data_IF_954449867851
#
_entry.id   IF_954449867851
#
_cell.length_a   1.000
_cell.length_b   1.000
_cell.length_c   1.000
_cell.angle_alpha   90.00
_cell.angle_beta   90.00
_cell.angle_gamma   90.00
#
_symmetry.space_group_name_H-M   'P 1'
#
loop_
_entity.id
_entity.type
_entity.pdbx_description
1 polymer ?
#
# COMPACT_ATOMS: atom_id res chain seq x y z
N UNK A 1 24.34 23.75 19.12
CA UNK A 1 23.92 23.44 17.85
C UNK A 1 22.75 22.84 17.94
N UNK A 2 21.78 23.30 17.30
CA UNK A 2 20.89 22.15 17.02
C UNK A 2 21.14 21.39 15.97
N UNK A 3 21.44 20.19 16.13
CA UNK A 3 21.59 19.39 14.89
C UNK A 3 21.01 19.69 13.57
N UNK A 4 21.39 19.40 12.35
CA UNK A 4 20.93 19.55 11.07
C UNK A 4 19.67 18.26 10.87
N UNK A 5 19.86 17.57 11.59
CA UNK A 5 18.69 16.16 11.59
C UNK A 5 17.58 16.93 12.25
N UNK A 6 17.52 17.32 13.57
CA UNK A 6 16.42 17.92 14.81
C UNK A 6 15.45 19.13 13.54
N UNK A 7 16.27 19.73 12.69
CA UNK A 7 15.78 20.51 11.75
C UNK A 7 14.92 20.25 10.73
N UNK A 8 15.58 18.78 10.65
CA UNK A 8 14.53 18.38 9.49
C UNK A 8 13.27 17.88 9.60
N UNK A 9 13.53 17.48 11.12
CA UNK A 9 12.17 16.99 11.68
C UNK A 9 11.23 17.54 12.33
N UNK A 10 11.58 18.87 12.30
CA UNK A 10 10.52 20.55 13.09
C UNK A 10 10.12 20.81 11.41
N UNK A 11 10.90 20.89 10.23
CA UNK A 11 10.42 21.21 9.07
C UNK A 11 9.14 20.13 8.69
N UNK A 12 9.45 18.57 8.57
CA UNK A 12 8.75 18.09 8.18
C UNK A 12 7.30 17.51 8.96
N UNK A 13 7.76 17.76 10.41
CA UNK A 13 6.13 18.15 11.36
C UNK A 13 5.62 19.30 10.90
N UNK A 14 6.09 20.30 10.41
CA UNK A 14 5.25 21.52 9.91
C UNK A 14 4.50 20.86 8.69
N UNK A 15 5.26 20.66 7.72
CA UNK A 15 4.92 19.94 6.06
C UNK A 15 3.57 19.00 6.75
N UNK A 16 3.62 17.90 7.67
CA UNK A 16 2.68 17.36 7.94
C UNK A 16 1.66 17.98 8.64
N UNK A 17 1.28 19.24 9.40
CA UNK A 17 0.30 19.89 9.83
C UNK A 17 0.12 20.81 8.89
N UNK A 18 0.55 21.38 7.40
CA UNK A 18 0.16 21.85 6.79
C UNK A 18 -1.00 21.06 5.54
N UNK A 19 -0.45 19.38 5.38
CA UNK A 19 -1.01 18.48 4.52
C UNK A 19 -2.44 18.07 5.77
N UNK A 20 -2.18 18.06 6.52
CA UNK A 20 -3.42 17.46 7.40
C UNK A 20 -4.61 18.93 7.75
N UNK A 21 -4.31 19.72 7.62
CA UNK A 21 -4.77 21.25 7.82
C UNK A 21 -5.69 21.67 6.34
N UNK A 22 -4.43 21.11 5.03
CA UNK A 22 -5.09 21.10 3.70
C UNK A 22 -6.67 19.66 3.48
N UNK A 23 -6.69 18.77 3.96
CA UNK A 23 -7.00 17.88 4.04
C UNK A 23 -8.45 17.70 4.68
N UNK A 24 -8.77 19.08 5.58
CA UNK A 24 -10.47 19.13 5.66
C UNK A 24 -11.01 19.73 4.30
N UNK A 25 -10.89 20.24 3.62
CA UNK A 25 -11.07 20.12 2.43
C UNK A 25 -11.17 19.18 1.54
N UNK A 26 -12.36 18.50 1.09
CA UNK A 26 -12.36 17.19 0.28
C UNK A 26 -11.43 16.71 -1.10
N UNK A 27 -11.14 17.78 -2.03
CA UNK A 27 -10.78 17.60 -2.87
C UNK A 27 -9.08 17.51 -2.68
N UNK A 28 -8.40 18.77 -2.07
CA UNK A 28 -7.51 18.74 -1.45
C UNK A 28 -6.56 17.52 -1.06
N UNK A 29 -7.49 16.78 0.06
CA UNK A 29 -7.29 15.48 0.62
C UNK A 29 -7.74 14.65 -0.47
N UNK A 30 -8.32 14.47 -1.27
CA UNK A 30 -8.36 13.26 -2.49
C UNK A 30 -6.78 13.71 -3.38
N UNK A 31 -6.95 14.74 -3.71
CA UNK A 31 -5.26 14.81 -4.46
C UNK A 31 -3.80 14.13 -3.64
N UNK A 32 -4.30 14.37 -2.03
CA UNK A 32 -3.54 14.41 -1.47
C UNK A 32 -3.08 12.63 -1.84
N UNK A 33 -3.92 12.01 -1.63
CA UNK A 33 -4.02 10.10 -1.88
C UNK A 33 -3.83 10.06 -3.03
N UNK A 34 -4.54 10.38 -4.25
CA UNK A 34 -3.96 9.98 -5.55
C UNK A 34 -2.22 10.64 -5.45
N UNK A 35 -1.92 11.58 -5.42
CA UNK A 35 -0.65 11.91 -4.95
C UNK A 35 0.69 11.25 -4.50
N UNK A 36 0.05 9.83 -4.23
CA UNK A 36 0.73 8.97 -2.96
C UNK A 36 0.89 9.67 -1.68
N UNK A 37 0.41 10.62 -1.30
CA UNK A 37 0.40 10.73 0.47
C UNK A 37 0.37 10.40 1.30
N UNK A 38 0.11 9.03 1.36
CA UNK A 38 -0.37 8.08 2.38
C UNK A 38 0.94 7.27 2.23
N UNK A 39 1.71 6.79 0.93
CA UNK A 39 3.08 5.85 1.10
C UNK A 39 4.18 7.13 1.60
N UNK A 40 4.20 8.14 1.30
CA UNK A 40 4.92 9.14 1.27
C UNK A 40 5.28 9.18 2.97
N UNK A 41 3.83 9.47 3.83
CA UNK A 41 3.51 9.81 5.02
C UNK A 41 4.52 8.80 5.89
N UNK A 42 4.18 7.63 5.22
CA UNK A 42 4.18 6.41 5.83
C UNK A 42 5.39 5.95 6.32
N UNK A 43 6.17 6.15 4.89
CA UNK A 43 7.47 6.08 5.12
C UNK A 43 8.46 6.73 6.29
N UNK A 44 7.71 7.63 6.24
CA UNK A 44 8.47 8.56 7.81
C UNK A 44 7.79 8.01 9.01
N UNK A 45 7.06 6.70 9.13
CA UNK A 45 6.97 6.75 10.59
C UNK A 45 8.13 5.33 10.94
N UNK A 46 8.77 4.92 9.95
CA UNK A 46 10.02 4.24 10.01
C UNK A 46 11.11 4.28 10.71
N UNK A 47 11.67 4.06 11.70
CA UNK A 47 13.01 4.63 12.62
C UNK A 47 14.26 4.08 11.23
N UNK A 48 15.53 4.91 11.39
CA UNK A 48 16.18 4.26 10.52
C UNK A 48 17.37 3.26 11.99
N UNK A 49 17.27 3.81 13.18
CA UNK A 49 18.02 3.51 14.21
C UNK A 49 17.24 3.35 15.46
N UNK A 50 17.72 2.73 16.88
CA UNK A 50 16.94 2.50 17.70
C UNK A 50 17.00 3.52 18.69
N UNK A 51 18.00 4.58 18.46
CA UNK A 51 17.93 5.86 19.01
C UNK A 51 17.12 7.10 18.47
N UNK A 52 16.77 6.96 17.25
CA UNK A 52 15.46 7.55 16.91
C UNK A 52 14.31 7.19 17.44
N UNK A 53 14.27 5.98 17.60
CA UNK A 53 12.87 5.14 18.43
C UNK A 53 12.75 6.29 19.99
N UNK A 54 13.76 6.80 20.19
CA UNK A 54 13.43 7.34 21.66
C UNK A 54 13.79 9.24 21.64
N UNK A 55 14.14 9.37 20.44
CA UNK A 55 13.61 10.92 20.28
C UNK A 55 12.46 11.68 20.44
N UNK A 56 12.39 11.91 21.65
CA UNK A 56 10.85 13.21 21.78
C UNK A 56 10.54 13.86 20.38
N UNK A 57 11.52 14.46 19.44
CA UNK A 57 11.56 15.09 18.31
C UNK A 57 10.65 14.42 17.25
N UNK A 58 10.94 13.09 17.29
CA UNK A 58 10.58 12.11 16.28
C UNK A 58 9.10 11.23 16.42
N UNK A 59 9.04 11.15 17.82
CA UNK A 59 7.92 10.93 18.18
C UNK A 59 7.13 12.38 18.00
N UNK A 60 7.54 13.52 18.15
CA UNK A 60 6.43 14.80 17.62
C UNK A 60 6.07 14.68 16.25
N UNK A 61 6.77 14.17 15.16
CA UNK A 61 6.48 14.20 14.00
C UNK A 61 6.29 12.95 13.43
N UNK A 62 6.31 11.59 14.05
CA UNK A 62 5.04 10.67 14.07
C UNK A 62 3.76 10.65 14.52
N UNK A 63 3.77 11.65 15.70
CA UNK A 63 2.64 12.17 16.18
C UNK A 63 1.60 13.02 14.90
N UNK A 64 2.55 13.78 13.94
CA UNK A 64 2.38 14.96 13.22
C UNK A 64 1.61 13.47 12.07
N UNK A 65 2.37 12.82 11.80
CA UNK A 65 1.85 11.68 10.91
C UNK A 65 0.99 10.74 10.98
N UNK A 66 0.23 10.26 12.01
CA UNK A 66 -0.51 9.47 12.16
C UNK A 66 -1.65 10.62 12.39
N UNK A 67 -2.17 11.61 12.95
CA UNK A 67 -2.67 13.04 12.53
C UNK A 67 -3.39 12.82 11.28
N UNK A 68 -2.40 13.22 10.43
CA UNK A 68 -2.56 13.51 8.94
C UNK A 68 -2.95 12.02 8.04
N UNK A 69 -2.48 11.00 8.57
CA UNK A 69 -3.13 9.56 8.09
C UNK A 69 -4.05 9.36 8.44
N UNK A 70 -4.92 10.01 10.02
CA UNK A 70 -6.14 9.88 10.39
C UNK A 70 -7.16 10.29 9.95
N UNK A 71 -6.74 11.45 9.17
CA UNK A 71 -7.49 13.13 8.30
C UNK A 71 -7.74 11.93 6.85
N UNK A 72 -6.37 11.86 6.10
CA UNK A 72 -6.31 10.93 5.04
C UNK A 72 -7.59 9.50 5.35
N UNK A 73 -7.57 8.86 6.14
CA UNK A 73 -8.37 8.07 6.44
C UNK A 73 -9.74 8.20 6.08
N UNK A 74 -10.46 9.19 6.76
CA UNK A 74 -11.98 9.40 7.01
C UNK A 74 -12.02 9.45 5.43
N UNK A 75 -11.18 10.19 4.17
CA UNK A 75 -11.34 10.71 3.09
C UNK A 75 -11.12 9.17 1.70
N UNK A 76 -10.50 8.29 2.42
CA UNK A 76 -9.86 7.25 1.56
C UNK A 76 -10.96 6.05 1.72
N UNK A 77 -11.24 5.85 0.19
CA UNK A 77 -11.73 4.58 -0.32
C UNK A 77 -11.53 3.17 0.11
N UNK A 78 -10.01 3.63 -0.20
CA UNK A 78 -9.04 1.62 0.14
C UNK A 78 -8.91 1.71 1.52
N UNK A 79 -9.91 2.00 2.80
CA UNK A 79 -9.61 1.55 3.98
C UNK A 79 -8.35 0.21 4.27
N UNK A 80 -8.67 -0.79 3.77
CA UNK A 80 -7.79 -2.23 3.83
C UNK A 80 -6.43 -1.51 3.50
N UNK A 81 -5.86 -0.76 2.67
CA UNK A 81 -4.83 -0.41 2.74
C UNK A 81 -3.85 -0.27 4.33
N UNK A 82 -4.59 0.78 5.08
CA UNK A 82 -4.39 1.35 6.34
C UNK A 82 -4.07 -0.42 7.61
N UNK A 83 -5.03 -0.79 7.11
CA UNK A 83 -4.93 -2.58 8.08
C UNK A 83 -4.11 -3.18 7.82
N UNK A 84 -3.81 -3.12 6.31
CA UNK A 84 -2.46 -4.12 5.70
C UNK A 84 -1.68 -3.47 6.23
N UNK A 85 -0.95 -2.00 6.21
CA UNK A 85 0.07 -1.08 6.93
C UNK A 85 0.49 -1.33 8.30
N UNK A 86 -0.52 -1.24 9.16
CA UNK A 86 -0.38 -1.08 10.52
C UNK A 86 -0.72 -2.22 11.50
N UNK A 87 0.38 -2.71 12.17
CA UNK A 87 0.01 -3.78 12.88
C UNK A 87 -1.53 -3.49 13.30
N UNK A 88 -2.39 -4.72 14.44
CA UNK A 88 -3.45 -4.88 14.77
C UNK A 88 -3.61 -4.07 15.98
N UNK A 89 -2.55 -3.80 16.67
CA UNK A 89 -2.87 -3.08 18.23
C UNK A 89 -2.88 -1.53 18.20
N UNK A 90 -1.95 -0.98 17.12
CA UNK A 90 -1.54 0.04 15.86
C UNK A 90 -2.89 0.64 15.55
N UNK A 91 -3.53 -0.37 15.00
CA UNK A 91 -4.59 0.06 14.18
C UNK A 91 -5.77 0.11 14.87
N UNK A 92 -5.98 -0.48 15.52
CA UNK A 92 -7.11 -0.32 16.72
C UNK A 92 -6.84 1.41 17.63
N UNK A 93 -5.82 1.27 17.66
CA UNK A 93 -5.51 2.89 18.51
C UNK A 93 -5.93 3.91 17.58
N UNK A 94 -5.38 3.89 16.43
CA UNK A 94 -5.56 4.39 15.48
C UNK A 94 -7.04 4.77 14.95
N UNK A 95 -7.96 4.07 14.88
CA UNK A 95 -9.09 3.93 14.64
C UNK A 95 -10.23 4.62 15.89
N UNK A 96 -9.43 4.60 17.06
CA UNK A 96 -10.16 4.68 18.56
C UNK A 96 -9.93 6.68 18.57
N UNK A 97 -8.84 7.20 18.08
CA UNK A 97 -8.62 8.76 17.99
C UNK A 97 -10.07 9.20 17.49
N UNK A 98 -10.80 8.60 16.53
CA UNK A 98 -11.58 9.44 15.56
C UNK A 98 -11.11 9.85 14.41
N UNK A 99 -12.14 11.06 13.89
CA UNK A 99 -12.40 11.61 12.71
C UNK A 99 -11.62 13.43 13.14
N UNK A 100 -11.10 13.76 12.40
CA UNK A 100 -10.18 15.22 12.17
C UNK A 100 -10.22 15.29 13.47
N UNK A 101 -9.52 14.81 14.67
CA UNK A 101 -8.95 15.28 16.05
C UNK A 101 -7.52 16.12 15.43
N UNK A 102 -7.91 17.26 15.96
CA UNK A 102 -6.53 18.02 16.03
C UNK A 102 -5.34 18.12 17.02
N UNK A 103 -6.12 17.48 18.45
CA UNK A 103 -5.20 17.30 19.85
C UNK A 103 -3.69 16.29 19.11
N UNK A 104 -2.73 16.50 19.39
CA UNK A 104 -1.82 15.31 19.07
C UNK A 104 -1.17 14.82 20.38
N UNK A 105 -2.06 14.95 21.61
CA UNK A 105 -2.06 14.04 22.64
C UNK A 105 -2.30 12.96 22.58
N UNK A 106 -4.07 12.98 21.31
CA UNK A 106 -4.92 11.70 21.03
C UNK A 106 -3.59 10.51 20.93
N UNK A 107 -2.69 11.48 19.65
CA UNK A 107 -1.76 10.13 19.12
C UNK A 107 -0.31 9.61 19.62
N UNK A 108 -0.48 10.21 21.11
CA UNK A 108 0.68 9.64 21.88
C UNK A 108 1.01 8.50 21.68
N UNK A 109 -0.21 7.18 22.64
CA UNK A 109 -0.61 6.02 22.94
C UNK A 109 0.11 4.89 21.71
N UNK A 110 -0.52 5.52 20.61
CA UNK A 110 0.06 4.50 19.50
C UNK A 110 1.76 5.15 18.87
N UNK A 111 1.78 6.10 19.35
CA UNK A 111 3.18 6.72 18.76
C UNK A 111 4.00 5.85 19.95
N UNK A 112 4.00 5.86 20.75
CA UNK A 112 4.68 5.32 21.71
C UNK A 112 4.61 3.69 21.93
N UNK A 113 3.21 3.04 21.35
CA UNK A 113 3.35 1.72 21.11
C UNK A 113 4.07 1.01 19.78
N UNK A 114 3.58 2.16 18.71
CA UNK A 114 5.01 2.18 17.51
C UNK A 114 6.36 1.85 17.71
N UNK A 115 6.86 2.91 18.40
CA UNK A 115 8.38 2.57 19.51
C UNK A 115 8.60 1.59 20.09
N UNK A 116 7.61 1.24 20.37
CA UNK A 116 8.06 -0.22 21.28
C UNK A 116 8.49 -1.37 20.64
N UNK A 117 8.00 -1.61 18.91
CA UNK A 117 8.45 -2.66 17.92
C UNK A 117 9.72 -2.63 17.85
N UNK A 118 10.27 -3.85 17.85
CA UNK A 118 11.87 -4.02 17.89
C UNK A 118 12.33 -3.11 16.31
N UNK A 119 13.29 -2.79 15.93
CA UNK A 119 13.54 -2.21 14.91
C UNK A 119 13.39 -3.13 13.62
N UNK A 120 14.17 -4.62 13.82
CA UNK A 120 13.80 -5.90 13.28
C UNK A 120 12.86 -5.94 12.52
N UNK A 121 11.50 -5.98 13.43
CA UNK A 121 10.18 -6.04 13.18
C UNK A 121 9.44 -4.99 12.04
N UNK A 122 9.89 -3.79 12.48
CA UNK A 122 9.39 -2.68 11.72
C UNK A 122 10.43 -2.74 10.27
N UNK A 123 11.23 -3.34 10.21
CA UNK A 123 12.30 -3.08 8.84
C UNK A 123 11.09 -4.42 8.21
N UNK A 124 10.88 -5.43 8.55
CA UNK A 124 10.20 -6.60 7.63
C UNK A 124 8.84 -5.83 7.60
N UNK A 125 7.83 -4.83 8.24
CA UNK A 125 7.09 -4.12 8.27
C UNK A 125 6.75 -3.24 6.90
N UNK A 126 8.31 -2.73 7.20
CA UNK A 126 8.29 -1.76 5.71
C UNK A 126 8.70 -2.48 4.41
N UNK A 127 9.82 -3.35 4.19
CA UNK A 127 9.57 -4.64 3.35
C UNK A 127 8.41 -5.50 2.78
N UNK A 128 7.41 -5.58 3.57
CA UNK A 128 6.57 -6.40 3.04
C UNK A 128 5.47 -5.56 2.93
N UNK A 129 4.94 -4.45 3.88
CA UNK A 129 3.62 -4.08 3.99
C UNK A 129 3.62 -2.62 3.17
N UNK A 130 4.86 -1.67 3.74
CA UNK A 130 4.68 -0.52 3.19
C UNK A 130 5.40 -0.80 1.92
N UNK A 131 6.06 -0.90 1.11
CA UNK A 131 6.23 -0.91 -0.54
C UNK A 131 5.08 -1.78 -1.07
N UNK A 132 3.64 -2.33 -0.67
CA UNK A 132 2.91 -2.39 -1.53
C UNK A 132 1.80 -1.70 -1.55
N UNK A 133 2.00 -0.52 -0.68
CA UNK A 133 1.03 0.51 -1.01
C UNK A 133 1.71 1.34 -2.16
N UNK A 134 2.51 1.80 -2.54
CA UNK A 134 3.34 2.41 -3.35
C UNK A 134 2.91 2.18 -4.73
N UNK A 135 1.84 2.62 -5.32
CA UNK A 135 1.28 2.47 -6.49
C UNK A 135 2.18 2.94 -7.64
N UNK A 136 3.14 3.36 -7.15
CA UNK A 136 4.40 4.30 -8.37
C UNK A 136 5.58 3.38 -8.03
N UNK A 137 5.30 2.05 -7.82
CA UNK A 137 6.41 1.21 -7.76
C UNK A 137 7.01 0.91 -9.03
N UNK A 138 8.08 1.07 -9.42
CA UNK A 138 8.64 0.41 -10.85
C UNK A 138 8.39 -0.92 -11.07
N UNK A 139 7.81 -1.54 -12.06
CA UNK A 139 7.30 -2.72 -12.53
C UNK A 139 8.83 -3.42 -12.09
N UNK A 140 8.13 -4.92 -11.38
CA UNK A 140 9.53 -5.70 -11.05
C UNK A 140 9.86 -6.26 -12.43
N UNK A 141 9.60 -6.51 -12.93
CA UNK A 141 9.48 -7.40 -14.80
C UNK A 141 8.36 -6.71 -15.40
N UNK A 142 8.47 -6.90 -16.51
CA UNK A 142 7.84 -6.76 -18.02
C UNK A 142 7.11 -7.84 -18.67
N UNK A 143 6.41 -8.22 -18.83
CA UNK A 143 5.62 -8.92 -19.64
C UNK A 143 5.21 -8.36 -20.60
N UNK A 144 6.03 -8.05 -21.98
CA UNK A 144 5.12 -7.81 -23.06
C UNK A 144 5.68 -6.13 -22.82
N UNK A 145 3.76 -5.76 -22.82
CA UNK A 145 3.65 -4.60 -22.96
C UNK A 145 2.92 -4.00 -20.95
N UNK A 146 2.97 -5.08 -20.76
CA UNK A 146 2.91 -5.10 -18.96
C UNK A 146 3.90 -5.20 -17.94
N UNK A 147 3.88 -4.32 -17.28
CA UNK A 147 4.67 -3.99 -16.38
C UNK A 147 4.00 -4.77 -14.91
N UNK A 148 4.77 -5.78 -14.30
CA UNK A 148 4.57 -6.75 -13.40
C UNK A 148 4.97 -5.75 -11.92
N UNK A 149 3.49 -5.91 -10.85
CA UNK A 149 4.10 -5.15 -9.58
C UNK A 149 4.17 -6.47 -8.80
N UNK A 150 2.76 -6.73 -8.31
CA UNK A 150 2.51 -7.64 -7.02
C UNK A 150 2.43 -8.91 -6.95
N UNK A 151 2.23 -9.71 -6.55
CA UNK A 151 1.84 -11.11 -6.72
C UNK A 151 -0.04 -10.94 -5.58
N UNK A 152 -0.92 -10.85 -6.85
CA UNK A 152 -2.08 -10.90 -5.85
C UNK A 152 -2.62 -12.21 -5.12
N UNK A 153 -1.77 -13.47 -6.02
CA UNK A 153 -2.35 -14.70 -4.94
C UNK A 153 -1.65 -16.21 -6.34
N UNK A 154 -0.99 -17.61 -5.71
CA UNK A 154 -0.80 -18.27 -6.00
C UNK A 154 -1.58 -19.43 -5.74
N UNK A 155 -1.69 -20.32 -6.78
CA UNK A 155 -2.04 -21.63 -6.33
C UNK A 155 -1.50 -22.74 -6.91
N UNK A 156 -2.27 -23.97 -7.16
CA UNK A 156 -1.89 -25.48 -8.31
C UNK A 156 -1.86 -25.13 -9.87
N UNK A 157 -2.77 -24.04 -9.93
CA UNK A 157 -2.61 -23.70 -11.58
C UNK A 157 -1.92 -22.19 -12.05
N UNK A 158 -1.23 -21.76 -11.33
CA UNK A 158 -0.14 -20.76 -11.09
C UNK A 158 -0.24 -19.37 -10.65
N UNK A 159 0.13 -18.45 -10.94
CA UNK A 159 0.64 -17.27 -9.91
C UNK A 159 -0.39 -15.83 -10.77
N UNK A 160 -0.88 -15.12 -10.05
CA UNK A 160 -1.57 -13.79 -10.57
C UNK A 160 -0.87 -12.87 -10.24
N UNK A 161 -0.79 -12.18 -10.90
CA UNK A 161 0.14 -10.26 -10.57
C UNK A 161 -0.92 -9.26 -10.64
N UNK A 162 -0.83 -8.49 -10.00
CA UNK A 162 -1.03 -7.04 -10.54
C UNK A 162 -0.52 -6.81 -11.46
N UNK A 163 -1.09 -6.20 -12.91
CA UNK A 163 -0.37 -5.70 -13.69
C UNK A 163 -0.73 -4.24 -14.67
N UNK A 164 0.30 -3.30 -15.01
CA UNK A 164 -0.54 -2.06 -15.49
C UNK A 164 -0.15 -1.96 -17.32
N UNK A 165 -0.65 -1.98 -18.37
CA UNK A 165 -0.03 -1.01 -19.43
C UNK A 165 0.95 -0.43 -19.31
N UNK A 166 1.80 -0.47 -20.08
CA UNK A 166 2.56 0.78 -20.41
C UNK A 166 2.03 2.11 -20.98
N UNK A 167 2.34 2.96 -20.41
CA UNK A 167 1.64 4.60 -20.34
C UNK A 167 -0.05 4.08 -19.74
N UNK A 168 -0.29 3.76 -19.12
CA UNK A 168 -1.85 3.85 -18.39
C UNK A 168 -1.63 3.36 -17.13
N UNK A 169 -2.52 3.94 -16.18
CA UNK A 169 -2.99 3.94 -14.89
C UNK A 169 -3.43 3.11 -14.43
N UNK A 170 -4.21 2.01 -16.00
CA UNK A 170 -5.63 1.23 -15.82
C UNK A 170 -4.42 0.23 -15.25
N UNK A 171 -4.89 -0.32 -13.99
CA UNK A 171 -4.91 -2.52 -13.47
C UNK A 171 -5.20 -3.39 -13.51
N UNK A 172 -4.33 -4.45 -14.23
CA UNK A 172 -5.24 -5.20 -14.69
C UNK A 172 -4.41 -6.85 -14.05
N UNK A 173 -5.21 -8.03 -13.73
CA UNK A 173 -4.59 -9.00 -13.41
C UNK A 173 -4.46 -10.10 -14.42
N UNK A 174 -3.27 -10.46 -14.15
CA UNK A 174 -2.50 -11.42 -15.25
C UNK A 174 -1.96 -12.49 -14.79
N UNK A 175 -2.38 -13.64 -15.08
CA UNK A 175 -2.24 -14.90 -14.65
C UNK A 175 -1.42 -15.84 -15.80
N UNK A 176 -0.12 -16.10 -14.45
CA UNK A 176 1.03 -16.90 -15.10
C UNK A 176 0.66 -18.78 -14.86
N UNK A 177 0.32 -19.72 -15.70
CA UNK A 177 0.55 -20.65 -16.02
C UNK A 177 1.77 -21.39 -15.59
N UNK A 178 1.92 -22.07 -14.51
CA UNK A 178 3.17 -23.18 -14.40
C UNK A 178 2.94 -24.36 -15.53
N UNK A 179 3.87 -24.16 -16.42
CA UNK A 179 3.93 -25.34 -17.32
C UNK A 179 4.49 -26.58 -16.89
N UNK A 180 5.10 -26.46 -15.79
CA UNK A 180 6.02 -27.90 -15.18
C UNK A 180 4.51 -28.99 -15.08
N UNK A 181 3.40 -28.62 -14.16
CA UNK A 181 2.34 -29.07 -14.68
C UNK A 181 1.88 -29.86 -15.60
N UNK A 182 1.54 -29.62 -16.55
CA UNK A 182 1.31 -30.05 -17.89
C UNK A 182 1.93 -31.09 -18.72
N UNK A 183 3.24 -31.79 -17.80
CA UNK A 183 4.13 -32.67 -18.59
C UNK A 183 3.51 -34.35 -18.30
N UNK A 184 2.59 -34.24 -16.94
CA UNK A 184 1.61 -35.49 -16.86
C UNK A 184 0.09 -35.97 -17.60
N UNK A 185 -0.12 -35.05 -17.62
CA UNK A 185 -1.69 -34.99 -18.59
C UNK A 185 -1.87 -33.98 -19.47
N UNK A 186 -0.65 -33.42 -20.58
CA UNK A 186 -0.68 -32.47 -21.78
C UNK A 186 -2.05 -32.20 -22.31
N UNK A 187 -2.55 -33.42 -22.26
CA UNK A 187 -3.75 -33.13 -23.89
C UNK A 187 -5.17 -32.69 -23.43
N UNK A 188 -5.60 -33.16 -21.77
CA UNK A 188 -6.58 -32.90 -21.18
C UNK A 188 -6.88 -31.81 -20.53
N UNK A 189 -5.58 -31.10 -19.76
CA UNK A 189 -5.26 -29.84 -19.19
C UNK A 189 -5.21 -28.78 -20.11
N UNK A 190 -4.68 -29.17 -21.29
CA UNK A 190 -4.23 -27.97 -22.04
C UNK A 190 -5.76 -27.63 -22.86
N UNK A 191 -6.59 -29.20 -23.20
CA UNK A 191 -7.92 -29.33 -23.81
C UNK A 191 -8.81 -27.92 -22.73
N UNK A 192 -8.84 -28.63 -21.62
CA UNK A 192 -9.98 -27.36 -20.90
C UNK A 192 -9.33 -26.01 -20.72
N UNK A 193 -7.83 -25.56 -20.56
CA UNK A 193 -7.53 -24.24 -20.46
C UNK A 193 -7.81 -23.24 -21.74
N UNK A 194 -7.97 -23.94 -22.81
CA UNK A 194 -8.02 -23.47 -23.95
C UNK A 194 -9.39 -23.21 -24.27
N UNK A 195 -10.47 -24.16 -23.93
CA UNK A 195 -11.78 -24.19 -23.78
C UNK A 195 -12.07 -23.04 -22.52
N UNK A 196 -11.88 -23.14 -21.67
CA UNK A 196 -12.15 -22.05 -20.61
C UNK A 196 -12.34 -20.59 -21.32
N UNK A 197 -10.97 -20.43 -21.84
CA UNK A 197 -10.63 -19.50 -22.18
C UNK A 197 -11.58 -18.42 -23.62
N UNK A 198 -11.70 -19.90 -24.35
CA UNK A 198 -12.48 -19.67 -25.52
C UNK A 198 -14.02 -19.40 -24.96
N UNK A 199 -14.42 -19.92 -24.04
CA UNK A 199 -15.93 -19.58 -23.51
C UNK A 199 -16.05 -18.69 -22.68
N UNK A 200 -14.98 -17.93 -21.78
CA UNK A 200 -15.13 -16.54 -21.05
C UNK A 200 -14.90 -15.24 -22.49
N UNK A 201 -14.27 -15.74 -23.28
CA UNK A 201 -13.47 -14.44 -24.10
C UNK A 201 -14.99 -14.20 -25.26
N UNK A 202 -15.70 -15.62 -25.64
CA UNK A 202 -16.54 -15.51 -26.89
C UNK A 202 -18.19 -15.29 -26.49
N UNK A 203 -18.53 -16.18 -25.36
CA UNK A 203 -19.40 -16.19 -24.56
C UNK A 203 -19.98 -14.74 -23.78
N UNK A 204 -19.40 -14.67 -22.74
CA UNK A 204 -19.68 -14.36 -21.51
C UNK A 204 -19.30 -12.85 -21.15
N UNK A 205 -19.52 -11.69 -22.15
CA UNK A 205 -19.84 -10.62 -21.78
C UNK A 205 -20.60 -10.16 -20.97
N UNK A 206 -20.40 -10.15 -19.63
CA UNK A 206 -21.15 -9.31 -18.41
C UNK A 206 -20.91 -8.94 -17.54
N UNK A 207 -21.26 -7.90 -17.04
CA UNK A 207 -20.53 -6.77 -15.99
C UNK A 207 -20.12 -7.49 -15.30
N UNK A 208 -20.79 -8.99 -14.28
CA UNK A 208 -20.37 -9.56 -13.19
C UNK A 208 -19.83 -11.02 -13.33
N UNK A 209 -19.07 -10.81 -14.53
CA UNK A 209 -18.36 -12.03 -15.17
C UNK A 209 -16.94 -11.24 -15.36
N UNK A 210 -15.50 -12.15 -14.87
CA UNK A 210 -14.43 -11.82 -15.36
C UNK A 210 -14.13 -11.95 -16.65
N UNK A 211 -13.60 -10.70 -17.52
CA UNK A 211 -13.49 -10.44 -18.60
C UNK A 211 -12.09 -10.71 -19.32
N UNK A 212 -11.61 -11.92 -20.20
CA UNK A 212 -10.23 -11.76 -20.53
C UNK A 212 -10.06 -10.96 -21.63
N UNK A 213 -9.17 -10.02 -21.30
CA UNK A 213 -8.75 -8.97 -22.30
C UNK A 213 -7.42 -9.51 -23.06
N UNK A 214 -6.75 -10.14 -23.07
CA UNK A 214 -5.15 -10.47 -24.08
C UNK A 214 -4.70 -11.80 -23.02
N UNK A 215 -3.99 -12.65 -23.74
CA UNK A 215 -3.44 -13.73 -23.95
C UNK A 215 -2.61 -13.97 -24.83
N UNK A 216 -1.33 -14.38 -24.36
CA UNK A 216 0.08 -14.80 -25.05
C UNK A 216 0.94 -15.78 -24.48
#
# INVERSE_FOLDING_TARGET
AISRRDQLFDMESACCTCLAELSYDYTNGQTIIERNGIYLLAILLFPENEDHQRLEKYHHLQRNIFRTLRYLFSLNKNRDQYRRLLPTQIFELFLSVGNFQRDLNMYKSMTDAWNSISIDDLTKIKLERLQSLNPKQEATRFIRDYGVYECLGSGAFGSVYRVARRGTIMMYALKEIDNRSLTTDSDRSLGQQINEVKIIREELRHPNIVSYYRIF
#
